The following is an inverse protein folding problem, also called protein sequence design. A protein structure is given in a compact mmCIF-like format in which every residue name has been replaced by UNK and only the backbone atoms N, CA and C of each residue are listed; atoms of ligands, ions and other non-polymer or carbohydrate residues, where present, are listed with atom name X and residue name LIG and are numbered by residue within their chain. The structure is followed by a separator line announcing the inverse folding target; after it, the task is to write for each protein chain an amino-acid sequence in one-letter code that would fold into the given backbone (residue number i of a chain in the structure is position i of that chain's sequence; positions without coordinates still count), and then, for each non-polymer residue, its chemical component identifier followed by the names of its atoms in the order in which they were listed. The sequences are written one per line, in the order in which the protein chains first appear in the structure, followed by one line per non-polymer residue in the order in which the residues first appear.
data_IF_346662437968
#
_entry.id   IF_346662437968
#
_cell.length_a   1.000
_cell.length_b   1.000
_cell.length_c   1.000
_cell.angle_alpha   90.00
_cell.angle_beta   90.00
_cell.angle_gamma   90.00
#
_symmetry.space_group_name_H-M   'P 1'
#
loop_
_entity.id
_entity.type
_entity.pdbx_description
1 polymer ?
#
# COMPACT_ATOMS: atom_id res chain seq x y z
N UNK A 1 3.61 34.79 -8.80
CA UNK A 1 3.73 33.56 -9.11
C UNK A 1 4.30 32.66 -8.14
N UNK A 2 4.02 32.04 -7.52
CA UNK A 2 5.15 31.90 -6.35
C UNK A 2 6.37 30.70 -6.50
N UNK A 3 7.77 31.13 -6.02
CA UNK A 3 8.63 30.06 -6.69
C UNK A 3 8.28 28.48 -6.26
N UNK A 4 7.36 28.17 -5.20
CA UNK A 4 6.83 27.15 -4.80
C UNK A 4 6.29 25.94 -5.93
N UNK A 5 5.69 26.51 -6.69
CA UNK A 5 4.81 25.46 -7.52
C UNK A 5 6.12 24.93 -8.58
N UNK A 6 7.02 25.81 -9.00
CA UNK A 6 7.85 25.49 -10.05
C UNK A 6 9.32 24.06 -9.20
N UNK A 7 8.83 24.30 -7.88
CA UNK A 7 9.63 23.29 -7.12
C UNK A 7 9.08 22.46 -7.38
N UNK A 8 7.88 22.23 -6.41
CA UNK A 8 7.19 20.97 -6.76
C UNK A 8 7.09 20.07 -7.95
N UNK A 9 6.89 20.69 -9.32
CA UNK A 9 6.61 20.03 -10.68
C UNK A 9 7.99 19.05 -10.86
N UNK A 10 9.45 20.06 -10.97
CA UNK A 10 10.58 19.60 -11.03
C UNK A 10 11.26 18.45 -10.36
N UNK A 11 10.53 18.38 -8.85
CA UNK A 11 11.18 17.31 -8.33
C UNK A 11 9.95 16.37 -8.56
N UNK A 12 9.14 16.24 -9.13
CA UNK A 12 7.90 15.10 -9.50
C UNK A 12 8.82 14.95 -11.02
N UNK A 13 8.99 15.35 -11.54
CA UNK A 13 9.47 14.72 -12.73
C UNK A 13 10.99 14.18 -12.31
N UNK A 14 11.51 14.89 -11.73
CA UNK A 14 12.96 14.20 -11.42
C UNK A 14 12.98 12.95 -10.76
N UNK A 15 11.51 12.45 -10.00
CA UNK A 15 11.32 11.51 -9.20
C UNK A 15 10.59 10.78 -10.18
N UNK A 16 9.79 10.74 -11.21
CA UNK A 16 8.87 10.02 -11.81
C UNK A 16 9.38 10.61 -13.18
N UNK A 17 10.27 10.50 -13.63
CA UNK A 17 10.59 10.68 -14.88
C UNK A 17 9.80 9.74 -16.32
N UNK A 18 8.96 10.60 -17.55
CA UNK A 18 8.11 10.09 -18.38
C UNK A 18 9.19 8.84 -19.07
N UNK A 19 8.73 7.38 -18.97
CA UNK A 19 8.85 6.28 -20.10
C UNK A 19 8.48 6.52 -21.15
N UNK A 20 9.75 6.17 -22.17
CA UNK A 20 9.48 6.09 -23.35
C UNK A 20 8.65 5.32 -24.14
N UNK A 21 8.50 4.35 -23.25
CA UNK A 21 7.62 3.11 -24.00
C UNK A 21 6.65 3.21 -22.58
N UNK A 22 5.26 2.57 -23.27
CA UNK A 22 3.71 2.43 -22.27
C UNK A 22 4.36 1.52 -21.76
N UNK A 23 4.07 1.44 -20.15
CA UNK A 23 4.52 0.49 -19.61
C UNK A 23 3.12 -0.79 -20.17
N UNK A 24 3.44 -2.18 -19.78
CA UNK A 24 2.44 -3.32 -20.10
C UNK A 24 1.80 -2.84 -19.32
N UNK A 25 -0.10 -3.00 -19.56
CA UNK A 25 -1.19 -2.60 -19.13
C UNK A 25 -1.09 -2.79 -17.37
N UNK A 26 -0.63 -4.10 -17.22
CA UNK A 26 0.12 -5.01 -16.35
C UNK A 26 0.78 -4.40 -14.71
N UNK A 27 1.34 -2.87 -15.23
CA UNK A 27 2.09 -2.16 -14.31
C UNK A 27 1.39 -0.76 -14.26
N UNK A 28 0.99 -0.45 -12.98
CA UNK A 28 0.41 0.57 -12.68
C UNK A 28 1.61 1.84 -12.69
N UNK A 29 1.18 2.45 -12.86
CA UNK A 29 2.48 3.50 -13.30
C UNK A 29 2.82 4.22 -11.57
N UNK A 30 3.88 3.76 -11.32
CA UNK A 30 4.36 4.35 -10.02
C UNK A 30 4.01 5.69 -9.31
N UNK A 31 3.81 6.47 -10.07
CA UNK A 31 3.56 7.31 -8.93
C UNK A 31 1.93 6.81 -8.10
N UNK A 32 1.40 6.09 -9.09
CA UNK A 32 0.03 5.75 -8.71
C UNK A 32 -0.11 4.81 -7.58
N UNK A 33 0.39 4.06 -7.69
CA UNK A 33 1.35 2.63 -6.50
C UNK A 33 1.55 3.61 -5.50
N UNK A 34 2.76 4.37 -5.60
CA UNK A 34 3.28 5.01 -4.56
C UNK A 34 2.35 6.24 -3.58
N UNK A 35 1.71 6.98 -4.40
CA UNK A 35 1.05 7.27 -4.08
C UNK A 35 -0.27 6.64 -3.08
N UNK A 36 -1.11 6.10 -3.55
CA UNK A 36 -2.31 4.83 -2.86
C UNK A 36 -0.83 4.32 -1.43
N UNK A 37 0.41 3.87 -1.43
CA UNK A 37 1.14 3.24 -0.34
C UNK A 37 0.99 4.31 0.58
N UNK A 38 2.01 5.58 0.22
CA UNK A 38 2.34 6.77 1.08
C UNK A 38 1.00 7.31 1.85
N UNK A 39 -0.34 7.72 1.04
CA UNK A 39 -1.47 8.07 1.72
C UNK A 39 -2.28 7.10 2.99
N UNK A 40 -2.19 5.72 3.04
CA UNK A 40 -2.62 4.28 3.59
C UNK A 40 -1.36 4.69 4.89
N UNK A 41 -0.17 4.39 4.38
CA UNK A 41 0.65 4.84 5.26
C UNK A 41 0.20 6.06 6.20
N UNK A 42 0.57 7.25 5.52
CA UNK A 42 0.35 8.63 6.62
C UNK A 42 -0.88 8.46 7.46
N UNK A 43 -2.09 7.88 6.96
CA UNK A 43 -3.13 7.63 7.66
C UNK A 43 -3.34 6.61 9.02
N UNK A 44 -2.56 5.62 8.51
CA UNK A 44 -1.95 4.63 9.59
C UNK A 44 -1.10 5.27 11.11
N UNK A 45 -0.17 6.42 10.65
CA UNK A 45 0.42 7.30 11.02
C UNK A 45 -0.14 7.80 12.09
N UNK A 46 -1.19 8.14 11.17
CA UNK A 46 -2.51 9.94 12.18
C UNK A 46 -2.99 8.75 13.21
N UNK A 47 -3.67 7.82 12.97
CA UNK A 47 -4.25 6.53 13.45
C UNK A 47 -3.61 5.94 15.04
N UNK A 48 -2.15 6.17 14.34
CA UNK A 48 -1.65 5.48 15.63
C UNK A 48 -1.49 6.64 16.39
N UNK A 49 -1.71 7.90 16.50
CA UNK A 49 -1.58 8.57 17.83
C UNK A 49 -2.84 9.23 18.82
N UNK A 50 -3.70 8.31 18.62
CA UNK A 50 -4.79 8.53 19.17
C UNK A 50 -5.53 7.24 20.00
N UNK A 51 -5.06 5.93 18.80
CA UNK A 51 -6.26 5.27 18.75
C UNK A 51 -5.79 3.59 19.70
N UNK A 52 -6.59 2.99 20.84
CA UNK A 52 -5.91 1.91 21.65
C UNK A 52 -6.18 0.56 20.82
N UNK A 53 -6.39 0.88 19.11
CA UNK A 53 -6.79 -0.43 18.62
C UNK A 53 -5.32 -0.33 17.35
N UNK A 54 -4.72 -1.77 17.52
CA UNK A 54 -3.70 -1.95 16.29
C UNK A 54 -4.69 -2.08 14.60
N UNK A 55 -3.87 -1.64 13.78
CA UNK A 55 -4.08 -1.44 12.71
C UNK A 55 -3.36 -1.96 11.51
N UNK A 56 -3.61 -2.69 10.63
CA UNK A 56 -2.99 -3.29 9.77
C UNK A 56 -3.08 -2.88 8.17
N UNK A 57 -2.21 -2.97 7.47
CA UNK A 57 -2.30 -2.06 6.35
C UNK A 57 -1.68 -3.45 5.45
N UNK A 58 -2.87 -3.45 3.90
CA UNK A 58 -1.96 -4.30 2.98
C UNK A 58 -1.84 -3.69 1.52
N UNK A 59 -1.25 -3.81 0.28
CA UNK A 59 -0.97 -3.69 -0.81
C UNK A 59 -1.29 -4.94 -1.51
N UNK A 60 -2.39 -5.15 -2.44
CA UNK A 60 -2.71 -6.15 -2.95
C UNK A 60 -2.18 -5.56 -4.42
N UNK A 61 -1.73 -6.66 -5.69
CA UNK A 61 -1.15 -6.41 -6.70
C UNK A 61 -1.83 -8.02 -8.03
N UNK A 62 -2.22 -8.54 -7.29
CA UNK A 62 -2.84 -9.95 -8.35
C UNK A 62 -4.05 -9.65 -9.19
N UNK A 63 -3.58 -9.88 -10.36
CA UNK A 63 -4.86 -9.89 -11.82
C UNK A 63 -5.51 -10.95 -11.65
N UNK A 64 -6.67 -11.24 -11.30
CA UNK A 64 -7.89 -12.06 -12.04
C UNK A 64 -6.85 -12.92 -12.84
N UNK A 65 -7.38 -14.07 -13.00
CA UNK A 65 -7.16 -15.10 -14.26
C UNK A 65 -7.69 -14.67 -15.77
N UNK A 66 -7.12 -14.25 -16.86
CA UNK A 66 -8.04 -13.64 -17.71
C UNK A 66 -8.36 -12.19 -17.92
N UNK A 67 -7.80 -11.34 -16.64
CA UNK A 67 -7.71 -9.90 -17.32
C UNK A 67 -7.02 -9.24 -17.20
N UNK A 68 -6.55 -7.87 -17.98
CA UNK A 68 -5.29 -7.67 -18.17
C UNK A 68 -4.91 -5.80 -17.66
N UNK A 69 -6.36 -5.59 -17.18
CA UNK A 69 -7.03 -4.39 -17.35
C UNK A 69 -6.56 -3.98 -15.89
N UNK A 70 -5.77 -4.54 -15.01
CA UNK A 70 -5.44 -3.96 -13.36
C UNK A 70 -6.64 -4.19 -12.51
N UNK A 71 -6.68 -3.96 -11.14
CA UNK A 71 -7.20 -4.30 -10.35
C UNK A 71 -8.58 -3.55 -10.92
N UNK A 72 -9.69 -4.24 -10.91
CA UNK A 72 -11.45 -3.85 -10.58
C UNK A 72 -11.68 -3.40 -8.65
N UNK A 73 -11.68 -2.62 -8.85
CA UNK A 73 -12.07 -2.09 -7.57
C UNK A 73 -13.32 -2.88 -6.71
N UNK A 74 -12.84 -3.77 -6.03
CA UNK A 74 -13.29 -4.70 -5.14
C UNK A 74 -13.76 -5.97 -5.94
N UNK A 75 -13.33 -7.09 -5.76
CA UNK A 75 -13.87 -8.54 -5.26
C UNK A 75 -13.36 -9.58 -5.11
N UNK A 76 -13.82 -10.78 -3.91
CA UNK A 76 -14.02 -11.86 -3.44
C UNK A 76 -13.04 -12.71 -3.17
N UNK A 77 -11.57 -12.13 -3.28
CA UNK A 77 -10.72 -12.94 -2.88
C UNK A 77 -10.47 -12.34 -1.29
N UNK A 78 -11.15 -10.57 -0.86
CA UNK A 78 -10.43 -10.14 0.25
C UNK A 78 -12.00 -10.71 1.06
N UNK A 79 -12.67 -11.85 0.97
CA UNK A 79 -13.14 -12.38 1.46
C UNK A 79 -12.25 -13.39 2.71
N UNK A 80 -11.82 -13.64 2.33
CA UNK A 80 -10.54 -15.13 2.87
C UNK A 80 -9.56 -14.37 3.95
N UNK A 81 -9.39 -13.24 3.72
CA UNK A 81 -8.98 -11.93 4.66
C UNK A 81 -9.37 -11.25 5.97
N UNK A 82 -10.49 -10.21 5.37
CA UNK A 82 -11.52 -10.24 6.58
C UNK A 82 -12.20 -10.91 7.38
N UNK A 83 -12.32 -11.98 6.89
CA UNK A 83 -12.94 -12.99 7.74
C UNK A 83 -12.12 -13.47 9.55
N UNK A 84 -11.05 -12.76 9.57
CA UNK A 84 -10.14 -13.83 10.74
C UNK A 84 -10.07 -12.49 10.89
N UNK A 85 -9.72 -11.38 10.59
CA UNK A 85 -10.04 -9.76 11.77
C UNK A 85 -11.08 -9.34 12.39
N UNK A 86 -12.61 -9.99 11.23
CA UNK A 86 -13.44 -9.52 11.70
C UNK A 86 -14.05 -10.67 12.74
N UNK A 87 -13.22 -11.39 12.99
CA UNK A 87 -13.56 -12.15 14.49
C UNK A 87 -12.62 -12.16 15.89
N UNK A 88 -11.41 -12.21 15.31
CA UNK A 88 -10.57 -11.75 16.36
C UNK A 88 -9.64 -10.32 16.51
N UNK A 89 -9.92 -9.23 15.87
CA UNK A 89 -9.42 -8.35 15.54
C UNK A 89 -8.13 -8.11 15.05
N UNK A 90 -7.36 -9.34 14.83
CA UNK A 90 -5.82 -9.84 14.35
C UNK A 90 -5.84 -10.73 13.33
N UNK A 91 -5.03 -10.19 12.08
CA UNK A 91 -5.16 -11.53 10.83
C UNK A 91 -4.51 -12.45 11.30
N UNK A 92 -3.63 -13.02 12.14
CA UNK A 92 -2.71 -14.01 12.72
C UNK A 92 -3.46 -14.87 13.56
N UNK A 93 -4.68 -14.26 13.80
CA UNK A 93 -5.78 -15.15 14.91
C UNK A 93 -7.21 -15.83 14.28
N UNK A 94 -7.44 -16.96 13.93
CA UNK A 94 -8.28 -17.34 13.80
C UNK A 94 -8.39 -18.91 13.28
N UNK A 95 -7.13 -19.56 13.03
CA UNK A 95 -7.58 -21.24 12.61
C UNK A 95 -8.16 -21.47 11.73
N UNK A 96 -8.38 -21.27 10.71
CA UNK A 96 -9.51 -21.82 9.61
C UNK A 96 -8.50 -22.38 8.23
N UNK A 97 -7.26 -22.31 8.46
CA UNK A 97 -6.39 -23.37 7.17
C UNK A 97 -6.01 -24.26 8.35
N UNK A 98 -6.80 -25.79 7.73
CA UNK A 98 -6.36 -26.90 8.04
C UNK A 98 -5.07 -27.68 7.41
N UNK A 99 -4.68 -26.89 6.78
CA UNK A 99 -3.25 -27.62 5.83
C UNK A 99 -1.97 -26.39 6.20
N UNK A 100 -1.21 -27.68 7.19
CA UNK A 100 0.09 -27.47 7.76
C UNK A 100 0.83 -26.65 6.89
N UNK A 101 0.98 -24.85 6.59
CA UNK A 101 2.03 -24.63 6.71
C UNK A 101 1.79 -22.88 7.23
N UNK A 102 2.62 -22.51 8.14
CA UNK A 102 2.21 -21.09 8.87
C UNK A 102 2.08 -20.29 7.89
N UNK A 103 0.83 -19.57 8.23
CA UNK A 103 -0.25 -18.39 7.41
C UNK A 103 1.68 -17.51 7.87
N UNK A 104 1.92 -16.70 6.65
CA UNK A 104 3.02 -16.33 7.16
C UNK A 104 2.60 -15.20 7.88
N UNK A 105 3.37 -14.41 8.87
CA UNK A 105 2.93 -13.38 9.42
C UNK A 105 2.75 -12.53 9.41
N UNK A 106 1.38 -11.37 9.59
CA UNK A 106 1.40 -10.29 8.80
C UNK A 106 1.66 -9.53 10.13
N UNK A 107 2.55 -8.79 10.10
CA UNK A 107 3.11 -7.64 10.79
C UNK A 107 2.17 -6.71 11.36
N UNK A 108 1.71 -5.78 12.31
CA UNK A 108 1.29 -4.84 12.54
C UNK A 108 1.85 -3.34 11.41
N UNK A 109 0.80 -2.25 11.44
CA UNK A 109 1.70 -1.68 10.91
C UNK A 109 1.54 -0.12 11.32
N UNK A 110 3.37 -0.61 12.42
CA UNK A 110 3.66 1.26 13.04
C UNK A 110 4.21 1.84 12.25
N UNK A 111 3.84 3.21 12.74
CA UNK A 111 4.46 4.63 11.88
C UNK A 111 5.78 4.51 12.14
N UNK A 112 6.46 3.60 12.99
CA UNK A 112 7.91 3.76 12.68
C UNK A 112 8.42 2.31 11.44
N UNK A 113 7.62 1.72 11.17
CA UNK A 113 8.32 0.65 9.72
C UNK A 113 7.28 1.75 8.22
N UNK A 114 8.55 1.63 7.42
CA UNK A 114 8.36 2.65 6.09
C UNK A 114 8.29 1.34 5.22
N UNK A 115 6.95 0.34 5.74
CA UNK A 115 6.47 -0.85 4.77
C UNK A 115 4.98 -1.05 5.28
N UNK A 116 4.41 -1.84 4.33
CA UNK A 116 3.11 -2.38 4.57
C UNK A 116 3.39 -3.58 3.71
N UNK A 117 2.23 -4.76 4.15
CA UNK A 117 2.18 -6.08 3.92
C UNK A 117 2.00 -6.06 2.67
N UNK A 118 2.82 -6.97 1.79
CA UNK A 118 2.59 -7.19 -0.25
C UNK A 118 1.80 -8.45 -0.04
N UNK A 119 0.94 -8.76 -0.50
CA UNK A 119 -0.26 -9.98 -0.76
C UNK A 119 -0.79 -9.53 -2.46
N UNK A 120 -0.59 -10.83 -2.69
CA UNK A 120 -1.07 -10.99 -4.28
C UNK A 120 -0.11 -12.20 -5.01
N UNK A 121 0.94 -11.50 -5.96
CA UNK A 121 1.73 -11.96 -6.52
C UNK A 121 3.14 -12.04 -5.30
N UNK A 122 3.21 -11.79 -4.71
CA UNK A 122 3.75 -11.56 -3.48
C UNK A 122 3.33 -11.89 -2.01
N UNK A 123 4.49 -11.95 -0.80
CA UNK A 123 4.10 -12.29 0.19
C UNK A 123 5.05 -11.40 0.99
N UNK A 124 4.75 -10.63 2.42
CA UNK A 124 5.74 -9.79 2.84
C UNK A 124 6.16 -8.41 3.33
N UNK A 125 6.47 -7.87 3.88
CA UNK A 125 6.57 -6.21 3.99
C UNK A 125 7.63 -5.68 2.61
N UNK A 126 6.79 -5.11 2.51
CA UNK A 126 7.24 -4.03 1.09
C UNK A 126 7.20 -2.89 1.51
N UNK A 127 8.30 -2.19 1.12
CA UNK A 127 8.41 -0.80 1.01
C UNK A 127 7.17 -0.06 0.41
N UNK A 128 7.45 1.02 1.28
CA UNK A 128 5.51 2.16 1.05
C UNK A 128 6.02 2.93 -0.44
N UNK A 129 7.67 3.83 -0.10
CA UNK A 129 8.01 4.18 -0.88
C UNK A 129 9.55 4.64 -0.44
N UNK A 130 10.54 5.10 -1.27
CA UNK A 130 11.83 5.50 -0.67
C UNK A 130 11.55 7.64 -0.56
N UNK A 131 12.95 7.71 0.04
CA UNK A 131 12.30 8.73 1.11
C UNK A 131 12.01 9.88 0.46
N UNK A 132 12.55 10.28 -0.52
CA UNK A 132 12.36 11.51 -1.45
C UNK A 132 11.24 11.25 -2.17
N UNK A 133 10.49 10.39 -2.07
CA UNK A 133 9.13 10.47 -3.10
C UNK A 133 7.98 10.54 -1.63
N UNK A 134 8.50 9.66 -0.50
CA UNK A 134 7.17 9.87 0.77
C UNK A 134 7.65 11.90 1.07
N UNK A 135 8.40 12.23 1.09
CA UNK A 135 8.40 13.59 1.44
C UNK A 135 7.86 14.73 -0.03
N UNK A 136 8.17 14.06 -0.87
CA UNK A 136 7.10 14.80 -2.65
C UNK A 136 5.57 14.95 -1.95
N UNK A 137 5.12 13.11 -1.76
CA UNK A 137 4.05 13.31 -1.54
C UNK A 137 2.96 13.67 0.18
N UNK A 138 4.23 14.14 0.97
CA UNK A 138 3.38 14.52 1.90
C UNK A 138 3.54 15.81 1.67
N UNK A 139 3.67 16.59 0.37
CA UNK A 139 3.85 18.31 -0.13
C UNK A 139 2.52 17.90 -0.70
N UNK A 140 2.31 17.06 -1.31
CA UNK A 140 1.01 16.69 -2.35
C UNK A 140 -0.15 16.87 -1.31
N UNK A 141 -0.17 15.75 -0.52
CA UNK A 141 -1.52 15.13 0.23
C UNK A 141 -1.25 15.73 1.50
N UNK A 142 -2.90 16.90 1.59
CA UNK A 142 -2.83 17.63 2.97
C UNK A 142 -2.82 17.15 3.89
N UNK A 143 -2.52 17.69 5.31
CA UNK A 143 -1.77 16.93 6.68
C UNK A 143 -3.39 16.13 6.98
N UNK A 144 -3.40 14.67 7.40
CA UNK A 144 -4.23 14.16 8.00
C UNK A 144 -4.24 14.28 9.76
#
# INVERSE_FOLDING_TARGET
MSLYVESFAAQFLALYPAKTQRPPVRSTTPTYTNTSRVSSWLLTNNWLESAASLIYTYYWDHAPPGQDQGLRHRRQDERALGHFFAKTGDPNKGGSYVSSDSLVNWPESPAARNVTQHMGDGWGDQRVADAAQVALFKELLPPF
#
